data_IF_517887907017
#
_entry.id   IF_517887907017
#
_cell.length_a   1.000
_cell.length_b   1.000
_cell.length_c   1.000
_cell.angle_alpha   90.00
_cell.angle_beta   90.00
_cell.angle_gamma   90.00
#
_symmetry.space_group_name_H-M   'P 1'
#
loop_
_entity.id
_entity.type
_entity.pdbx_description
1 polymer ?
#
# COMPACT_ATOMS: atom_id res chain seq x y z
N UNK A 1 32.83 9.35 -40.15
CA UNK A 1 33.58 8.89 -38.83
C UNK A 1 32.42 9.05 -38.23
N UNK A 2 31.88 7.95 -37.81
CA UNK A 2 30.87 7.40 -36.77
C UNK A 2 30.47 8.40 -35.90
N UNK A 3 29.23 9.53 -35.98
CA UNK A 3 28.67 9.89 -34.51
C UNK A 3 27.68 8.52 -34.37
N UNK A 4 28.16 7.71 -33.17
CA UNK A 4 27.31 6.30 -32.65
C UNK A 4 26.90 7.55 -31.65
N UNK A 5 25.41 7.73 -31.66
CA UNK A 5 24.24 7.96 -30.96
C UNK A 5 24.28 6.63 -29.41
N UNK A 6 24.53 7.20 -28.53
CA UNK A 6 24.78 6.80 -26.90
C UNK A 6 23.40 7.08 -27.08
N UNK A 7 22.22 5.93 -27.45
CA UNK A 7 21.07 6.12 -26.89
C UNK A 7 21.11 5.31 -25.35
N UNK A 8 21.02 6.14 -24.11
CA UNK A 8 20.69 6.01 -23.12
C UNK A 8 18.95 5.38 -23.02
N UNK A 9 18.67 4.07 -23.84
CA UNK A 9 17.56 3.15 -22.90
C UNK A 9 17.62 2.92 -21.90
N UNK A 10 16.99 4.42 -21.10
CA UNK A 10 16.28 4.52 -19.67
C UNK A 10 15.30 3.43 -19.41
N UNK A 11 15.28 2.06 -19.34
CA UNK A 11 14.30 1.64 -19.11
C UNK A 11 14.42 1.57 -17.93
N UNK A 12 13.36 2.05 -17.59
CA UNK A 12 13.22 2.52 -16.45
C UNK A 12 12.48 1.66 -15.31
N UNK A 13 13.10 1.32 -14.46
CA UNK A 13 12.76 -0.09 -13.45
C UNK A 13 11.45 0.69 -13.37
N UNK A 14 10.37 -0.43 -13.81
CA UNK A 14 8.81 -0.09 -13.32
C UNK A 14 8.55 0.05 -11.85
N UNK A 15 9.31 -1.07 -11.15
CA UNK A 15 9.35 -0.96 -9.59
C UNK A 15 10.02 0.26 -9.11
N UNK A 16 10.73 1.63 -9.59
CA UNK A 16 11.26 2.28 -8.97
C UNK A 16 10.90 3.10 -7.76
N UNK A 17 9.81 3.44 -8.29
CA UNK A 17 8.91 3.81 -7.14
C UNK A 17 8.87 2.86 -5.72
N UNK A 18 9.45 2.04 -5.91
CA UNK A 18 8.72 1.05 -4.54
C UNK A 18 10.62 1.18 -3.56
N UNK A 19 11.81 1.92 -4.19
CA UNK A 19 13.30 1.95 -4.13
C UNK A 19 13.69 2.39 -2.84
N UNK A 20 12.16 2.47 -1.90
CA UNK A 20 12.55 2.94 -0.54
C UNK A 20 11.81 2.05 0.07
N UNK A 21 11.33 2.39 1.30
CA UNK A 21 10.30 1.16 2.46
C UNK A 21 11.00 0.60 2.97
N UNK A 22 12.40 0.32 2.95
CA UNK A 22 12.93 -0.95 4.34
C UNK A 22 12.54 -1.98 3.71
N UNK A 23 12.12 -2.31 5.23
CA UNK A 23 11.75 -4.50 5.19
C UNK A 23 10.41 -4.44 3.94
N UNK A 24 9.28 -3.61 4.32
CA UNK A 24 8.29 -3.14 3.65
C UNK A 24 8.36 -2.94 2.14
N UNK A 25 9.37 -2.12 1.34
CA UNK A 25 9.15 -2.13 0.49
C UNK A 25 9.99 -3.07 -0.51
N UNK A 26 10.92 -3.85 0.30
CA UNK A 26 11.08 -5.37 0.22
C UNK A 26 10.52 -6.71 -0.06
N UNK A 27 9.11 -6.26 1.30
CA UNK A 27 8.15 -7.43 0.84
C UNK A 27 7.31 -6.93 -0.14
N UNK A 28 7.12 -5.97 -0.63
CA UNK A 28 6.33 -5.09 -1.21
C UNK A 28 6.68 -5.88 -3.13
N UNK A 29 8.46 -5.51 -3.21
CA UNK A 29 8.85 -6.24 -4.53
C UNK A 29 8.97 -7.68 -4.75
N UNK A 30 8.98 -8.59 -3.31
CA UNK A 30 8.77 -9.74 -3.46
C UNK A 30 7.57 -10.24 -3.66
N UNK A 31 6.47 -9.67 -3.57
CA UNK A 31 5.19 -9.99 -3.59
C UNK A 31 4.69 -10.45 -5.15
N UNK A 32 3.86 -11.59 -5.59
CA UNK A 32 3.38 -11.96 -6.64
C UNK A 32 1.87 -10.95 -6.60
N UNK A 33 1.75 -9.95 -6.98
CA UNK A 33 0.46 -9.27 -7.18
C UNK A 33 -0.54 -9.45 -7.70
N UNK A 34 -0.42 -10.10 -9.38
CA UNK A 34 -1.09 -10.87 -9.93
C UNK A 34 -1.82 -11.94 -8.98
N UNK A 35 -1.87 -12.36 -8.03
CA UNK A 35 -2.58 -12.85 -7.20
C UNK A 35 -3.63 -12.04 -6.42
N UNK A 36 -3.73 -10.78 -6.31
CA UNK A 36 -4.18 -9.97 -5.65
C UNK A 36 -5.25 -9.31 -6.80
N UNK A 37 -6.35 -8.52 -6.26
CA UNK A 37 -7.40 -8.05 -6.62
C UNK A 37 -6.96 -6.46 -7.66
N UNK A 38 -5.47 -6.01 -6.80
CA UNK A 38 -5.22 -4.73 -7.80
C UNK A 38 -4.02 -5.35 -8.96
N UNK A 39 -3.63 -6.71 -9.30
CA UNK A 39 -2.90 -7.09 -10.20
C UNK A 39 -1.41 -6.95 -10.12
N UNK A 40 -1.03 -6.91 -11.35
CA UNK A 40 0.65 -6.82 -11.31
C UNK A 40 1.08 -5.92 -11.37
N UNK A 41 1.93 -4.80 -10.60
CA UNK A 41 2.33 -3.87 -10.02
C UNK A 41 2.39 -3.35 -11.20
N UNK A 42 2.79 -3.59 -11.97
CA UNK A 42 3.30 -2.86 -13.40
C UNK A 42 1.88 -2.48 -14.37
N UNK A 43 0.70 -2.88 -13.79
CA UNK A 43 -0.38 -2.42 -13.95
C UNK A 43 -1.02 -1.37 -13.37
N UNK A 44 -0.32 -0.92 -12.03
CA UNK A 44 -1.08 -0.37 -10.95
C UNK A 44 -1.28 1.09 -11.74
N UNK A 45 -2.04 2.15 -11.45
CA UNK A 45 -2.08 3.63 -11.43
C UNK A 45 -1.49 4.55 -10.92
N UNK A 46 -0.72 5.24 -11.89
CA UNK A 46 0.14 6.38 -11.23
C UNK A 46 -0.15 6.77 -9.96
N UNK A 47 -1.72 7.20 -9.43
CA UNK A 47 -1.87 7.66 -8.12
C UNK A 47 -1.37 6.79 -6.97
N UNK A 48 -1.85 5.20 -7.32
CA UNK A 48 -1.57 4.36 -6.32
C UNK A 48 0.10 4.65 -6.42
N UNK A 49 0.66 4.37 -7.39
CA UNK A 49 2.29 4.36 -7.04
C UNK A 49 2.93 5.28 -6.15
N UNK A 50 2.42 6.64 -6.82
CA UNK A 50 2.91 7.56 -5.98
C UNK A 50 1.86 7.69 -4.52
N UNK A 51 1.13 7.12 -4.04
CA UNK A 51 0.94 6.91 -2.79
C UNK A 51 1.27 6.05 -1.87
N UNK A 52 1.90 5.30 -2.77
CA UNK A 52 2.99 4.15 -2.49
C UNK A 52 4.10 4.79 -1.96
N UNK A 53 4.58 5.46 -2.47
CA UNK A 53 5.96 5.95 -2.50
C UNK A 53 6.24 6.81 -1.03
N UNK A 54 4.98 7.57 -1.32
CA UNK A 54 4.74 8.39 0.12
C UNK A 54 4.35 7.86 1.27
N UNK A 55 3.69 6.74 1.38
CA UNK A 55 3.94 6.11 2.31
C UNK A 55 5.20 4.84 3.23
N UNK A 56 5.83 4.62 1.72
CA UNK A 56 7.28 4.12 2.11
C UNK A 56 8.39 5.07 2.65
N UNK A 57 8.28 6.11 2.33
CA UNK A 57 9.61 6.94 2.78
C UNK A 57 8.66 8.20 3.83
N UNK A 58 7.84 7.67 4.30
CA UNK A 58 7.23 7.99 5.86
C UNK A 58 7.71 7.35 7.02
N UNK A 59 8.31 8.04 7.85
CA UNK A 59 8.75 7.48 9.65
C UNK A 59 7.37 7.37 10.50
N UNK A 60 6.25 7.85 9.84
CA UNK A 60 5.35 7.71 10.58
C UNK A 60 4.78 6.81 10.26
N UNK A 61 4.14 5.58 11.16
CA UNK A 61 2.75 4.21 10.73
C UNK A 61 1.42 4.63 10.04
N UNK A 62 1.94 4.36 8.77
CA UNK A 62 0.83 5.05 6.87
C UNK A 62 0.50 3.21 6.86
N UNK A 63 -0.87 3.23 6.61
CA UNK A 63 -1.60 2.09 6.07
C UNK A 63 -2.24 3.03 4.84
N UNK A 64 -1.90 2.71 3.53
CA UNK A 64 -2.99 2.41 1.97
C UNK A 64 -3.68 1.69 2.55
N UNK A 65 -5.15 2.16 1.91
CA UNK A 65 -6.44 1.08 1.73
C UNK A 65 -6.87 1.61 0.47
N UNK A 66 -6.88 1.29 -0.72
CA UNK A 66 -7.12 0.74 -1.86
C UNK A 66 -7.91 0.37 -2.57
N UNK A 67 -8.86 1.11 -3.36
CA UNK A 67 -9.87 0.53 -4.47
C UNK A 67 -11.35 0.10 -3.89
N UNK A 68 -11.93 -0.78 -4.56
CA UNK A 68 -13.33 -1.47 -4.02
C UNK A 68 -13.07 -2.34 -3.25
N UNK A 69 -12.24 -3.28 -3.70
CA UNK A 69 -11.31 -4.27 -2.58
C UNK A 69 -10.69 -3.98 -1.37
N UNK A 70 -10.54 -2.43 -0.82
CA UNK A 70 -9.75 -2.36 0.21
C UNK A 70 -8.50 -2.84 0.93
N UNK A 71 -7.55 -2.97 -0.57
CA UNK A 71 -6.34 -3.90 -0.59
C UNK A 71 -5.79 -3.23 0.35
N UNK A 72 -4.87 -3.48 1.50
CA UNK A 72 -4.04 -2.39 2.00
C UNK A 72 -2.60 -2.80 2.05
N UNK A 73 -1.79 -1.66 2.16
CA UNK A 73 -0.43 -1.23 1.82
C UNK A 73 0.33 -0.43 2.80
N UNK A 74 1.09 -1.27 3.23
CA UNK A 74 1.58 -0.16 4.78
C UNK A 74 3.16 0.01 4.61
N UNK A 75 3.28 0.40 5.74
CA UNK A 75 5.05 0.77 5.74
C UNK A 75 5.13 0.25 6.96
N UNK A 76 6.84 0.38 7.33
CA UNK A 76 7.68 -0.61 8.08
C UNK A 76 6.87 0.27 9.26
N UNK A 77 6.74 1.66 9.90
CA UNK A 77 6.44 2.08 10.71
C UNK A 77 5.30 1.32 11.37
N UNK A 78 4.65 0.80 10.56
CA UNK A 78 2.50 0.14 10.83
C UNK A 78 2.89 -1.13 10.65
N UNK A 79 4.08 -1.44 10.08
CA UNK A 79 4.30 -3.34 10.59
C UNK A 79 3.77 -3.85 12.43
N UNK A 80 4.18 -2.44 13.03
CA UNK A 80 4.02 -2.61 14.93
C UNK A 80 2.74 -2.61 14.91
N UNK A 81 2.04 -1.83 14.64
CA UNK A 81 0.25 -2.28 14.53
C UNK A 81 -0.14 -3.33 13.93
N UNK A 82 0.33 -3.96 13.04
CA UNK A 82 0.01 -5.19 12.36
C UNK A 82 0.35 -6.78 13.05
N UNK A 83 1.41 -6.73 14.39
CA UNK A 83 1.54 -7.32 15.06
C UNK A 83 1.26 -8.73 14.12
N UNK A 84 0.91 -9.90 15.01
CA UNK A 84 0.97 -11.29 14.66
C UNK A 84 0.17 -11.00 13.63
N UNK A 85 -0.20 -10.29 13.17
CA UNK A 85 -1.05 -10.31 11.54
C UNK A 85 -0.36 -10.18 10.20
N UNK A 86 1.23 -9.73 10.29
CA UNK A 86 2.10 -9.68 9.27
C UNK A 86 2.77 -10.66 9.28
N UNK A 87 3.23 -10.80 8.40
CA UNK A 87 2.32 -10.65 6.60
C UNK A 87 1.48 -10.59 5.71
N UNK A 88 0.61 -11.70 6.74
CA UNK A 88 0.16 -11.90 5.76
C UNK A 88 -1.28 -11.05 5.60
N UNK A 89 -1.48 -9.75 6.36
CA UNK A 89 -2.05 -8.70 5.67
C UNK A 89 -2.10 -7.72 4.16
N UNK A 90 -0.61 -7.73 4.62
CA UNK A 90 -0.27 -7.07 3.15
C UNK A 90 -0.59 -7.62 1.63
N UNK A 91 -1.37 -6.43 1.09
CA UNK A 91 -2.26 -6.58 -0.08
C UNK A 91 -3.37 -7.78 0.16
N UNK A 92 -4.16 -7.90 1.11
CA UNK A 92 -5.49 -8.72 1.42
C UNK A 92 -6.33 -7.60 1.70
N UNK A 93 -7.62 -8.19 1.64
CA UNK A 93 -8.96 -7.37 1.92
C UNK A 93 -8.78 -6.33 3.09
N UNK A 94 -9.02 -4.99 3.68
CA UNK A 94 -9.00 -4.55 5.34
C UNK A 94 -9.95 -5.31 5.86
N UNK A 95 -11.09 -4.79 5.65
CA UNK A 95 -11.92 -5.70 6.74
C UNK A 95 -12.20 -7.11 7.23
N UNK A 96 -11.62 -8.05 6.13
CA UNK A 96 -11.37 -9.09 6.37
C UNK A 96 -10.30 -9.44 7.45
N UNK A 97 -9.19 -8.63 7.45
CA UNK A 97 -8.30 -8.98 8.66
C UNK A 97 -8.58 -8.26 9.74
N UNK A 98 -9.30 -6.92 9.58
CA UNK A 98 -9.85 -6.18 10.71
C UNK A 98 -10.54 -6.42 11.08
N UNK A 99 -11.56 -7.20 11.21
CA UNK A 99 -13.21 -7.81 11.54
C UNK A 99 -13.08 -7.17 12.94
N UNK A 100 -12.76 -7.12 14.03
CA UNK A 100 -12.86 -6.53 15.18
C UNK A 100 -13.27 -5.05 15.51
N UNK A 101 -12.04 -4.21 14.43
CA UNK A 101 -12.15 -2.96 14.50
C UNK A 101 -13.33 -2.51 13.41
N UNK A 102 -13.82 -3.17 12.13
CA UNK A 102 -14.75 -2.85 11.31
C UNK A 102 -15.73 -2.27 11.75
N UNK A 103 -16.28 -2.38 12.98
CA UNK A 103 -17.40 -2.16 13.60
C UNK A 103 -17.16 -0.24 14.06
N UNK A 104 -15.96 -0.07 14.05
CA UNK A 104 -15.41 1.27 15.04
C UNK A 104 -15.15 2.11 13.34
N UNK A 105 -14.38 1.50 12.48
CA UNK A 105 -13.81 2.66 11.49
C UNK A 105 -14.67 2.33 10.04
N UNK A 106 -15.24 1.11 9.87
CA UNK A 106 -16.16 0.70 8.37
C UNK A 106 -16.47 2.04 7.68
N UNK A 107 -17.53 2.77 8.72
CA UNK A 107 -18.09 3.90 8.17
C UNK A 107 -17.16 4.95 7.61
N UNK A 108 -16.24 5.13 7.90
CA UNK A 108 -15.08 6.36 7.63
C UNK A 108 -14.19 5.79 5.97
N UNK A 109 -14.55 4.26 6.17
CA UNK A 109 -13.80 3.62 4.91
C UNK A 109 -14.98 3.77 3.71
N UNK A 110 -15.97 3.44 3.76
CA UNK A 110 -16.98 3.24 3.44
C UNK A 110 -17.06 5.25 2.51
N UNK A 111 -16.88 5.99 3.82
CA UNK A 111 -17.04 7.46 3.17
C UNK A 111 -16.02 7.78 1.99
N UNK A 112 -15.07 7.43 2.54
CA UNK A 112 -13.73 7.62 1.20
C UNK A 112 -13.45 7.09 0.23
N UNK A 113 -14.60 5.93 0.13
CA UNK A 113 -15.05 5.17 -1.39
C UNK A 113 -16.06 5.60 -1.53
N UNK A 114 -17.00 6.57 -1.32
CA UNK A 114 -18.05 7.14 -1.76
C UNK A 114 -17.22 8.74 -2.40
N UNK A 115 -16.19 8.81 -2.58
CA UNK A 115 -15.36 9.87 -2.88
C UNK A 115 -14.93 11.43 -1.54
N UNK A 116 -15.58 11.18 -0.65
CA UNK A 116 -15.81 11.78 0.63
C UNK A 116 -14.35 11.35 1.62
N UNK A 117 -14.15 12.77 2.79
CA UNK A 117 -13.40 12.63 3.52
C UNK A 117 -14.19 12.09 4.86
N UNK A 118 -13.31 11.14 5.70
CA UNK A 118 -13.52 11.16 6.99
C UNK A 118 -12.37 11.24 8.21
N UNK A 119 -12.27 12.17 9.07
CA UNK A 119 -11.65 12.12 10.02
C UNK A 119 -11.96 11.55 11.52
N UNK A 120 -11.69 10.59 11.82
CA UNK A 120 -11.22 9.74 13.29
C UNK A 120 -10.79 10.31 14.14
N UNK A 121 -10.78 10.66 15.30
CA UNK A 121 -10.42 11.10 16.31
C UNK A 121 -10.63 10.30 17.67
N UNK A 122 -9.66 9.72 18.34
CA UNK A 122 -9.93 8.77 19.35
C UNK A 122 -10.57 7.86 19.35
N UNK A 123 -10.57 6.87 18.73
CA UNK A 123 -11.06 5.51 18.66
C UNK A 123 -10.60 4.32 19.32
N UNK A 124 -11.20 3.76 20.47
CA UNK A 124 -10.33 2.53 21.36
C UNK A 124 -10.94 1.51 20.40
N UNK A 125 -9.58 0.68 19.66
CA UNK A 125 -9.84 -0.26 19.04
C UNK A 125 -9.56 -1.59 19.67
N UNK A 126 -9.98 -2.50 20.13
CA UNK A 126 -9.81 -3.68 20.77
C UNK A 126 -9.44 -4.64 19.31
N UNK A 127 -8.16 -5.20 19.64
CA UNK A 127 -7.35 -6.03 18.84
C UNK A 127 -7.03 -7.43 19.54
N UNK A 128 -7.47 -8.32 19.26
CA UNK A 128 -7.22 -9.56 19.55
C UNK A 128 -6.20 -10.38 19.39
#
# INVERSE_FOLDING_TARGET
MNHSGDKLSTDLDPLAFLAGGGEMGSLIRAMDWSKTVLGPVAGWPQSLRATVSLCLASDLPICVIWGPGLVQIYNDAYRIICGGKHPRTMGQNFPECWKEAWPVIGAAHNSALSGDKAFLEVQQIFLE
#
